data_IF_851336778038
#
_entry.id   IF_851336778038
#
_cell.length_a   1.000
_cell.length_b   1.000
_cell.length_c   1.000
_cell.angle_alpha   90.00
_cell.angle_beta   90.00
_cell.angle_gamma   90.00
#
_symmetry.space_group_name_H-M   'P 1'
#
loop_
_entity.id
_entity.type
_entity.pdbx_description
1 polymer ?
#
# COMPACT_ATOMS: atom_id res chain seq x y z
N UNK A 1 -37.76 -14.74 20.53
CA UNK A 1 -36.14 -14.11 20.45
C UNK A 1 -35.84 -14.14 18.93
N UNK A 2 -35.05 -12.83 18.49
CA UNK A 2 -34.67 -12.75 17.33
C UNK A 2 -33.74 -14.22 17.37
N UNK A 3 -33.66 -14.69 16.06
CA UNK A 3 -32.86 -15.79 15.75
C UNK A 3 -31.34 -15.02 15.74
N UNK A 4 -30.27 -15.95 17.00
CA UNK A 4 -29.16 -15.89 16.80
C UNK A 4 -28.66 -15.51 15.45
N UNK A 5 -28.27 -14.32 15.01
CA UNK A 5 -27.45 -14.24 13.83
C UNK A 5 -25.93 -14.34 14.30
N UNK A 6 -25.07 -15.50 13.14
CA UNK A 6 -24.06 -16.45 13.26
C UNK A 6 -23.00 -15.18 13.00
N UNK A 7 -23.35 -13.76 12.00
CA UNK A 7 -22.17 -13.23 12.03
C UNK A 7 -22.03 -12.41 12.94
N UNK A 8 -23.36 -11.33 13.99
CA UNK A 8 -23.14 -11.29 14.93
C UNK A 8 -22.12 -12.05 15.84
N UNK A 9 -22.57 -13.20 16.64
CA UNK A 9 -21.51 -13.94 17.02
C UNK A 9 -20.26 -13.87 16.94
N UNK A 10 -19.85 -14.45 15.41
CA UNK A 10 -18.65 -14.17 14.83
C UNK A 10 -17.74 -12.71 15.23
N UNK A 11 -18.43 -11.65 14.66
CA UNK A 11 -18.17 -10.28 14.83
C UNK A 11 -17.55 -10.25 16.65
N UNK A 12 -18.42 -10.35 17.74
CA UNK A 12 -18.43 -10.25 18.88
C UNK A 12 -16.94 -11.13 19.65
N UNK A 13 -17.21 -12.38 19.05
CA UNK A 13 -15.88 -13.28 19.35
C UNK A 13 -14.93 -12.70 19.10
N UNK A 14 -14.58 -12.22 17.57
CA UNK A 14 -13.35 -11.45 17.63
C UNK A 14 -12.93 -10.51 18.20
N UNK A 15 -14.04 -9.35 18.72
CA UNK A 15 -14.04 -8.21 19.40
C UNK A 15 -13.22 -8.87 20.93
N UNK A 16 -13.72 -10.08 21.46
CA UNK A 16 -13.45 -10.31 22.57
C UNK A 16 -12.46 -11.53 22.62
N UNK A 17 -11.86 -12.04 21.31
CA UNK A 17 -10.92 -13.33 21.04
C UNK A 17 -11.47 -14.30 22.22
N UNK A 18 -13.08 -14.70 21.98
CA UNK A 18 -13.68 -15.85 22.59
C UNK A 18 -14.26 -16.80 21.72
N UNK A 19 -13.11 -17.85 22.02
CA UNK A 19 -13.53 -19.22 21.15
C UNK A 19 -14.78 -19.96 21.27
N UNK A 20 -15.30 -19.59 22.56
CA UNK A 20 -16.91 -20.46 22.52
C UNK A 20 -17.73 -19.66 21.83
N UNK A 21 -17.32 -18.35 21.70
CA UNK A 21 -18.74 -17.23 20.92
C UNK A 21 -18.37 -17.85 19.77
N UNK A 22 -17.11 -18.06 18.73
CA UNK A 22 -17.02 -18.59 17.31
C UNK A 22 -17.54 -19.92 17.13
N UNK A 23 -17.41 -21.11 18.54
CA UNK A 23 -18.16 -22.28 18.30
C UNK A 23 -19.61 -21.89 18.36
N UNK A 24 -20.11 -20.98 19.17
CA UNK A 24 -21.93 -20.65 19.00
C UNK A 24 -21.90 -20.51 17.38
N UNK A 25 -21.30 -19.47 17.01
CA UNK A 25 -21.71 -18.95 15.47
C UNK A 25 -21.60 -19.67 14.46
N UNK A 26 -20.35 -20.99 14.37
CA UNK A 26 -20.63 -22.05 13.91
C UNK A 26 -21.58 -22.62 13.72
N UNK A 27 -21.78 -23.26 15.20
CA UNK A 27 -22.89 -23.75 15.37
C UNK A 27 -24.57 -23.18 14.62
N UNK A 28 -24.52 -21.68 15.01
CA UNK A 28 -25.95 -21.27 14.20
C UNK A 28 -26.00 -21.40 12.48
N UNK A 29 -24.75 -21.13 12.68
CA UNK A 29 -24.55 -21.07 11.10
C UNK A 29 -24.39 -22.73 10.23
N UNK A 30 -25.01 -23.78 11.54
CA UNK A 30 -24.96 -25.11 10.74
C UNK A 30 -26.37 -25.28 10.84
N UNK A 31 -27.49 -24.38 10.94
CA UNK A 31 -28.71 -25.02 11.20
C UNK A 31 -29.49 -24.65 9.82
N UNK A 32 -30.47 -25.13 9.42
CA UNK A 32 -31.51 -25.40 8.62
C UNK A 32 -32.24 -24.10 8.05
N UNK A 33 -32.19 -23.04 8.70
CA UNK A 33 -32.70 -21.80 8.71
C UNK A 33 -31.27 -20.50 8.75
N UNK A 34 -30.21 -20.99 8.77
CA UNK A 34 -29.27 -19.66 8.46
C UNK A 34 -28.81 -19.40 7.23
N UNK A 35 -29.24 -17.74 7.69
CA UNK A 35 -28.31 -17.12 6.50
C UNK A 35 -27.16 -17.43 5.30
N UNK A 36 -26.05 -17.54 6.32
CA UNK A 36 -24.75 -17.94 6.38
C UNK A 36 -24.32 -19.12 6.52
N UNK A 37 -23.72 -19.77 5.46
CA UNK A 37 -22.54 -21.01 5.55
C UNK A 37 -22.03 -20.85 6.70
N UNK A 38 -21.63 -21.98 6.95
CA UNK A 38 -20.48 -22.29 7.98
C UNK A 38 -18.76 -21.66 7.35
N UNK A 39 -18.72 -21.85 6.27
CA UNK A 39 -17.58 -21.34 5.78
C UNK A 39 -17.64 -20.27 5.76
N UNK A 40 -18.95 -19.16 5.09
CA UNK A 40 -18.67 -17.52 5.19
C UNK A 40 -18.58 -17.43 6.59
N UNK A 41 -19.32 -17.78 8.05
CA UNK A 41 -18.63 -17.70 8.88
C UNK A 41 -17.20 -17.38 9.56
N UNK A 42 -16.51 -18.91 9.09
CA UNK A 42 -15.16 -19.15 9.14
C UNK A 42 -13.98 -17.95 8.52
N UNK A 43 -14.57 -17.80 7.07
CA UNK A 43 -13.87 -17.13 6.14
C UNK A 43 -14.01 -15.27 6.83
N UNK A 44 -15.22 -14.81 7.16
CA UNK A 44 -15.34 -13.72 8.24
C UNK A 44 -14.49 -13.98 9.15
N UNK A 45 -14.35 -14.72 10.09
CA UNK A 45 -13.57 -14.96 11.59
C UNK A 45 -12.44 -14.54 11.09
N UNK A 46 -11.92 -15.03 10.20
CA UNK A 46 -10.09 -15.02 10.18
C UNK A 46 -10.27 -13.42 9.49
N UNK A 47 -10.61 -13.44 8.67
CA UNK A 47 -10.40 -11.46 8.64
C UNK A 47 -10.62 -10.47 9.97
N UNK A 48 -11.61 -10.77 10.71
CA UNK A 48 -12.10 -9.91 11.46
C UNK A 48 -10.89 -10.42 12.84
N UNK A 49 -10.54 -11.74 12.77
CA UNK A 49 -9.44 -11.84 13.91
C UNK A 49 -8.19 -11.51 13.67
N UNK A 50 -7.20 -11.36 12.65
CA UNK A 50 -6.23 -11.10 11.65
C UNK A 50 -6.52 -9.20 12.01
N UNK A 51 -7.71 -8.74 11.93
CA UNK A 51 -7.33 -7.25 11.63
C UNK A 51 -7.54 -6.89 12.94
N UNK A 52 -8.04 -7.56 13.99
CA UNK A 52 -8.28 -7.17 15.41
C UNK A 52 -7.08 -7.76 16.79
N UNK A 53 -6.41 -8.56 15.96
CA UNK A 53 -5.17 -8.94 17.05
C UNK A 53 -5.88 -10.01 17.49
N UNK A 54 -6.94 -10.71 17.49
CA UNK A 54 -7.62 -11.70 18.34
C UNK A 54 -6.77 -12.89 17.77
N UNK A 55 -5.88 -13.73 18.75
CA UNK A 55 -4.79 -14.23 18.39
C UNK A 55 -5.68 -15.93 18.90
N UNK A 56 -6.45 -16.13 19.71
CA UNK A 56 -7.05 -17.42 20.16
C UNK A 56 -8.07 -17.94 19.16
N UNK A 57 -8.75 -16.75 18.48
CA UNK A 57 -10.07 -17.07 17.21
C UNK A 57 -9.18 -17.19 16.26
N UNK A 58 -7.87 -16.38 16.14
CA UNK A 58 -7.87 -16.27 14.89
C UNK A 58 -6.70 -18.37 14.55
N UNK A 59 -6.13 -18.73 15.26
CA UNK A 59 -5.70 -20.19 15.61
C UNK A 59 -6.93 -21.39 15.64
N UNK A 60 -7.79 -20.88 15.99
CA UNK A 60 -9.26 -21.77 16.07
C UNK A 60 -9.78 -22.10 14.65
N UNK A 61 -9.96 -20.58 14.17
CA UNK A 61 -10.73 -20.51 12.45
C UNK A 61 -9.38 -21.16 11.93
N UNK A 62 -8.39 -21.20 11.89
CA UNK A 62 -7.20 -21.89 10.90
C UNK A 62 -7.40 -23.27 11.23
N UNK A 63 -7.60 -23.77 12.20
CA UNK A 63 -7.53 -25.56 12.43
C UNK A 63 -9.54 -25.82 11.75
N UNK A 64 -10.34 -24.76 12.00
CA UNK A 64 -11.12 -25.01 10.77
C UNK A 64 -11.32 -25.80 9.33
N UNK A 65 -9.81 -25.21 9.14
CA UNK A 65 -9.17 -25.69 7.63
C UNK A 65 -9.80 -24.19 6.58
N UNK A 66 -9.88 -23.13 7.22
CA UNK A 66 -9.69 -22.00 6.26
C UNK A 66 -8.86 -21.66 5.45
N UNK A 67 -9.14 -21.34 4.02
CA UNK A 67 -8.26 -20.79 3.35
C UNK A 67 -7.48 -19.31 3.16
N UNK A 68 -6.17 -19.67 3.68
CA UNK A 68 -5.22 -18.24 3.99
C UNK A 68 -5.26 -17.46 3.03
N UNK A 69 -4.87 -18.36 2.17
CA UNK A 69 -4.09 -17.77 0.91
C UNK A 69 -5.26 -16.41 -0.02
N UNK A 70 -6.24 -16.80 0.36
CA UNK A 70 -7.64 -15.87 0.28
C UNK A 70 -7.60 -14.37 0.86
N UNK A 71 -6.95 -14.57 2.03
CA UNK A 71 -6.90 -13.13 2.85
C UNK A 71 -5.33 -12.83 1.81
N UNK A 72 -6.11 -11.04 2.00
CA UNK A 72 -5.54 -10.13 1.37
C UNK A 72 -5.33 -8.68 2.12
N UNK A 73 -3.81 -7.99 2.26
CA UNK A 73 -3.55 -7.14 3.42
C UNK A 73 -4.81 -6.35 3.73
N UNK A 74 -5.57 -5.82 2.65
CA UNK A 74 -6.84 -4.74 2.69
C UNK A 74 -7.34 -5.52 3.91
N UNK A 75 -8.01 -6.76 3.95
CA UNK A 75 -8.77 -7.16 4.92
C UNK A 75 -8.40 -7.48 6.54
N UNK A 76 -6.77 -6.75 6.37
CA UNK A 76 -6.62 -6.64 7.99
C UNK A 76 -6.24 -5.46 8.41
N UNK A 77 -5.69 -4.73 7.46
CA UNK A 77 -5.74 -2.92 7.30
C UNK A 77 -6.79 -1.92 7.27
N UNK A 78 -8.13 -2.70 6.77
CA UNK A 78 -8.85 -1.93 6.55
C UNK A 78 -10.25 -2.21 6.83
N UNK A 79 -10.76 -2.03 8.51
CA UNK A 79 -11.44 -2.87 9.09
C UNK A 79 -12.25 -1.60 9.70
N UNK A 80 -13.72 -2.33 10.57
CA UNK A 80 -14.86 -1.02 11.00
C UNK A 80 -13.85 -0.63 11.99
N UNK A 81 -12.95 -1.05 13.03
CA UNK A 81 -11.75 -0.72 13.73
C UNK A 81 -10.06 -0.27 13.27
N UNK A 82 -9.97 0.43 12.73
CA UNK A 82 -8.00 0.22 12.34
C UNK A 82 -7.37 0.09 13.76
N UNK A 83 -7.16 -0.76 13.61
CA UNK A 83 -5.88 -1.15 14.53
C UNK A 83 -4.71 -1.17 14.30
N UNK A 84 -3.17 -1.00 14.63
CA UNK A 84 -2.04 -1.56 14.26
C UNK A 84 -1.80 -3.02 14.32
N UNK A 85 -1.70 -3.96 13.42
CA UNK A 85 -1.73 -5.02 13.09
C UNK A 85 -0.38 -5.87 14.54
N UNK A 86 -0.78 -6.79 14.60
CA UNK A 86 0.21 -7.19 15.83
C UNK A 86 0.81 -8.36 15.12
N UNK A 87 2.18 -8.05 14.51
CA UNK A 87 3.13 -9.04 14.42
C UNK A 87 2.90 -10.61 15.06
N UNK A 88 2.92 -10.72 15.72
CA UNK A 88 1.97 -12.45 16.36
C UNK A 88 1.31 -12.94 15.22
N UNK A 89 0.25 -12.25 15.26
CA UNK A 89 -1.11 -12.54 14.25
C UNK A 89 -0.44 -12.43 12.64
N UNK A 90 0.71 -11.66 12.22
CA UNK A 90 1.05 -11.72 10.79
C UNK A 90 2.05 -12.99 10.78
N UNK A 91 3.04 -13.00 12.11
CA UNK A 91 3.65 -14.29 12.40
C UNK A 91 3.12 -15.99 12.28
N UNK A 92 1.72 -15.91 12.51
CA UNK A 92 0.74 -16.76 12.90
C UNK A 92 0.19 -17.06 10.84
N UNK A 93 -0.23 -16.10 10.19
CA UNK A 93 -0.18 -16.17 8.83
C UNK A 93 0.61 -16.49 8.17
N UNK A 94 1.77 -16.19 7.92
CA UNK A 94 2.89 -16.65 7.20
C UNK A 94 3.15 -18.04 7.06
N UNK A 95 3.47 -18.49 8.77
CA UNK A 95 3.73 -19.54 9.55
C UNK A 95 2.47 -20.58 8.86
N UNK A 96 1.45 -20.09 8.38
CA UNK A 96 0.32 -20.83 7.58
C UNK A 96 0.37 -20.56 5.97
N UNK A 97 1.08 -20.02 5.78
CA UNK A 97 1.32 -19.71 4.00
C UNK A 97 0.50 -18.79 3.52
N UNK A 98 0.28 -17.69 4.31
CA UNK A 98 -0.15 -16.52 3.90
C UNK A 98 1.43 -15.89 2.90
N UNK A 99 0.83 -14.87 2.54
CA UNK A 99 1.76 -14.09 1.85
C UNK A 99 1.95 -13.06 1.52
N UNK A 100 2.74 -12.20 2.13
CA UNK A 100 3.05 -11.04 2.56
C UNK A 100 2.59 -9.96 1.49
N UNK A 101 3.09 -10.49 0.21
CA UNK A 101 2.69 -9.91 -0.95
C UNK A 101 1.25 -9.79 -1.52
N UNK A 102 0.64 -10.91 -1.01
CA UNK A 102 -1.25 -10.90 -1.40
C UNK A 102 -1.96 -9.71 -1.35
N UNK A 103 -2.29 -9.44 -2.81
CA UNK A 103 -2.66 -8.31 -3.02
C UNK A 103 -3.60 -8.42 -3.83
N UNK A 104 -4.96 -8.95 -3.45
CA UNK A 104 -6.02 -8.81 -4.20
C UNK A 104 -5.87 -7.62 -5.30
N UNK A 105 -7.63 -7.16 -5.50
CA UNK A 105 -7.31 -5.56 -6.41
C UNK A 105 -6.79 -4.05 -5.32
N UNK A 106 -5.75 -4.83 -4.69
CA UNK A 106 -5.54 -3.83 -3.33
C UNK A 106 -4.05 -3.74 -3.70
N UNK A 107 -3.19 -2.92 -2.26
CA UNK A 107 -2.03 -2.69 -1.96
C UNK A 107 -1.34 -3.94 -1.14
N UNK A 108 -0.45 -4.33 -1.23
CA UNK A 108 0.60 -5.22 -0.41
C UNK A 108 0.57 -4.71 1.30
N UNK A 109 0.87 -5.32 2.17
CA UNK A 109 0.38 -5.27 3.43
C UNK A 109 1.78 -4.16 3.91
N UNK A 110 2.84 -3.99 3.16
CA UNK A 110 3.93 -3.09 3.14
C UNK A 110 3.46 -1.63 2.74
N UNK A 111 2.64 -1.47 2.23
CA UNK A 111 2.34 -0.09 1.59
C UNK A 111 0.72 0.34 2.97
N UNK A 112 0.50 -0.19 3.58
CA UNK A 112 -0.69 0.13 4.57
C UNK A 112 0.55 0.37 5.66
N UNK A 113 1.08 0.35 6.18
CA UNK A 113 2.48 -0.09 7.57
C UNK A 113 3.58 0.62 7.48
N UNK A 114 3.35 1.46 6.04
CA UNK A 114 4.56 2.51 5.88
C UNK A 114 4.93 3.76 7.25
N UNK A 115 3.80 3.75 7.86
CA UNK A 115 3.66 4.71 8.86
C UNK A 115 4.24 4.01 10.56
N UNK A 116 4.59 2.43 10.15
CA UNK A 116 5.05 1.90 11.36
C UNK A 116 6.49 1.21 11.16
N UNK A 117 7.46 2.03 11.84
CA UNK A 117 8.79 0.99 11.23
C UNK A 117 9.54 -0.27 11.47
N UNK A 118 8.56 -0.75 12.79
CA UNK A 118 8.83 -1.77 13.23
C UNK A 118 7.88 -3.13 12.09
N UNK A 119 6.77 -2.64 12.13
CA UNK A 119 6.47 -3.66 10.97
C UNK A 119 6.69 -3.32 9.06
N UNK A 120 7.50 -2.60 8.87
CA UNK A 120 8.09 -1.99 7.45
C UNK A 120 9.31 -2.89 7.95
N UNK A 121 9.89 -3.24 8.62
CA UNK A 121 11.22 -4.13 8.90
C UNK A 121 10.86 -5.02 9.49
N UNK A 122 9.79 -5.72 9.68
CA UNK A 122 9.40 -7.19 9.64
C UNK A 122 8.67 -7.09 8.18
N UNK A 123 8.18 -6.76 7.46
CA UNK A 123 7.79 -6.68 5.96
C UNK A 123 9.11 -7.12 5.30
N UNK A 124 10.24 -6.48 5.43
CA UNK A 124 11.15 -6.56 4.62
C UNK A 124 11.77 -8.02 4.88
N UNK A 125 12.16 -8.12 6.09
CA UNK A 125 12.84 -9.30 6.69
C UNK A 125 11.98 -10.11 5.84
N UNK A 126 10.67 -10.20 5.65
CA UNK A 126 9.83 -11.67 5.00
C UNK A 126 9.60 -11.30 3.31
N UNK A 127 10.58 -10.71 2.73
CA UNK A 127 10.86 -10.82 1.61
C UNK A 127 9.76 -9.53 1.05
N UNK A 128 9.33 -8.68 1.27
CA UNK A 128 7.94 -7.58 1.31
C UNK A 128 8.50 -7.25 -0.49
N UNK A 129 7.84 -7.02 -0.90
CA UNK A 129 7.94 -6.27 -3.06
C UNK A 129 8.07 -4.90 -2.81
N UNK A 130 9.11 -3.97 -2.67
CA UNK A 130 8.74 -2.41 -2.32
C UNK A 130 8.55 -2.18 -3.74
N UNK A 131 8.49 -2.26 -4.87
CA UNK A 131 8.18 -1.76 -6.13
C UNK A 131 6.75 -3.13 -6.52
N UNK A 132 5.68 -2.02 -7.42
CA UNK A 132 4.55 -2.82 -7.78
C UNK A 132 4.50 -2.29 -9.00
N UNK A 133 4.42 -3.05 -9.58
CA UNK A 133 4.24 -3.09 -11.43
C UNK A 133 3.15 -2.29 -11.61
N UNK A 134 2.98 -1.16 -12.47
CA UNK A 134 1.84 -0.51 -13.18
C UNK A 134 1.25 -1.55 -13.66
N UNK A 135 -0.32 -1.32 -14.00
CA UNK A 135 -1.32 -2.01 -14.62
C UNK A 135 -1.24 -1.55 -16.31
N UNK A 136 -0.49 -2.92 -17.22
CA UNK A 136 -0.19 -2.58 -18.67
C UNK A 136 -1.25 -1.38 -18.71
N UNK A 137 -0.65 -1.04 -20.14
CA UNK A 137 -1.14 -0.24 -20.85
C UNK A 137 -2.50 -0.55 -21.43
N UNK A 138 -3.81 -0.01 -21.19
CA UNK A 138 -4.67 -0.31 -21.80
C UNK A 138 -4.81 0.05 -23.12
N UNK A 139 -4.74 -0.69 -24.14
CA UNK A 139 -5.00 -0.90 -25.58
C UNK A 139 -6.06 -0.25 -25.76
N UNK A 140 -6.58 0.68 -26.92
CA UNK A 140 -7.56 1.48 -27.44
C UNK A 140 -8.35 0.73 -28.20
N UNK A 141 -9.47 0.26 -28.79
CA UNK A 141 -9.75 0.09 -30.25
C UNK A 141 -8.88 0.35 -31.47
N UNK A 142 -8.37 1.47 -31.24
CA UNK A 142 -8.03 2.15 -32.12
C UNK A 142 -5.86 1.75 -32.22
N UNK A 143 -5.31 1.04 -31.39
CA UNK A 143 -4.69 0.66 -31.20
C UNK A 143 -3.48 1.41 -30.61
N UNK A 144 -3.80 2.78 -30.24
CA UNK A 144 -2.90 3.91 -29.49
C UNK A 144 -3.30 3.15 -28.04
N UNK A 145 -2.50 3.14 -27.13
CA UNK A 145 -1.93 3.09 -25.72
C UNK A 145 -2.49 4.35 -25.17
N UNK A 146 -3.59 4.22 -24.07
CA UNK A 146 -3.74 5.32 -23.18
C UNK A 146 -3.78 5.02 -22.29
N UNK A 147 -2.82 5.76 -21.05
CA UNK A 147 -2.33 6.18 -19.86
C UNK A 147 -3.62 6.81 -19.21
N UNK A 148 -4.88 6.28 -19.48
CA UNK A 148 -5.92 7.28 -18.66
C UNK A 148 -6.00 7.14 -17.06
N UNK A 149 -5.35 6.11 -16.35
CA UNK A 149 -5.00 6.52 -15.27
C UNK A 149 -3.53 7.02 -15.04
N UNK A 150 -3.76 8.33 -14.12
CA UNK A 150 -2.11 8.37 -13.15
C UNK A 150 -1.83 7.40 -12.49
N UNK A 151 -0.20 7.58 -13.04
CA UNK A 151 0.53 6.23 -12.73
C UNK A 151 0.78 6.23 -11.03
N UNK A 152 0.53 4.74 -10.70
CA UNK A 152 0.20 4.29 -9.32
C UNK A 152 1.62 4.96 -8.64
N UNK A 153 1.31 5.51 -7.43
CA UNK A 153 2.68 5.99 -6.57
C UNK A 153 3.23 5.33 -6.33
N UNK A 154 4.44 5.75 -5.48
CA UNK A 154 5.33 4.76 -5.75
C UNK A 154 5.30 4.53 -4.37
N UNK A 155 6.15 3.66 -3.47
CA UNK A 155 5.89 3.71 -2.08
C UNK A 155 6.62 4.64 -1.57
N UNK A 156 8.10 4.93 -2.04
CA UNK A 156 8.52 6.38 -1.54
C UNK A 156 8.12 7.82 -1.64
N UNK A 157 6.97 7.73 -2.60
CA UNK A 157 5.92 8.81 -2.49
C UNK A 157 5.29 8.70 -1.29
N UNK A 158 4.61 7.62 -0.88
CA UNK A 158 3.81 7.62 0.28
C UNK A 158 4.43 7.82 1.72
N UNK A 159 5.31 7.34 1.75
CA UNK A 159 6.77 7.63 3.20
C UNK A 159 7.33 8.69 3.00
N UNK A 160 7.06 9.29 1.97
CA UNK A 160 7.52 11.16 1.97
C UNK A 160 6.63 11.79 2.52
N UNK A 161 5.50 11.44 2.56
CA UNK A 161 3.98 11.98 2.96
C UNK A 161 3.39 11.92 4.31
N UNK A 162 3.90 10.61 4.54
CA UNK A 162 3.02 10.37 6.07
C UNK A 162 4.06 9.34 6.51
N UNK A 163 5.58 9.51 6.47
CA UNK A 163 6.54 8.28 7.36
C UNK A 163 7.24 9.37 8.03
N UNK A 164 8.24 8.34 8.60
CA UNK A 164 9.47 9.13 9.51
C UNK A 164 10.36 8.63 8.62
N UNK A 165 11.10 9.69 8.88
CA UNK A 165 12.90 9.79 8.00
C UNK A 165 13.68 8.37 7.49
N UNK A 166 13.26 7.75 8.71
CA UNK A 166 13.88 6.07 9.02
C UNK A 166 13.48 5.43 7.88
N UNK A 167 12.14 5.33 8.17
CA UNK A 167 11.40 4.40 7.04
C UNK A 167 11.74 4.54 5.67
N UNK A 168 11.85 6.83 5.24
CA UNK A 168 11.93 6.43 3.86
C UNK A 168 13.45 6.27 3.41
N UNK A 169 14.16 6.28 4.37
CA UNK A 169 15.78 5.74 4.00
C UNK A 169 15.88 4.17 3.87
N UNK A 170 15.24 3.48 4.94
CA UNK A 170 15.44 2.05 5.32
C UNK A 170 14.75 1.58 3.63
N UNK A 171 13.39 2.05 3.25
CA UNK A 171 13.01 1.73 2.16
C UNK A 171 14.02 1.70 0.62
N UNK A 172 14.65 3.22 0.70
CA UNK A 172 15.63 3.56 -0.43
C UNK A 172 16.39 2.76 -0.54
N UNK A 173 17.06 2.20 0.61
CA UNK A 173 18.13 1.35 0.68
C UNK A 173 17.60 -0.11 0.13
N UNK A 174 16.50 -0.27 0.13
CA UNK A 174 15.78 -1.38 -0.36
C UNK A 174 15.85 -1.67 -1.71
N UNK A 175 16.50 0.06 -2.55
CA UNK A 175 16.12 0.10 -4.08
C UNK A 175 14.53 0.61 -4.44
N UNK A 176 14.02 1.04 -3.49
CA UNK A 176 12.59 1.13 -3.87
C UNK A 176 12.50 2.70 -5.02
N UNK A 177 11.36 2.74 -6.04
CA UNK A 177 11.44 3.95 -6.92
C UNK A 177 11.05 5.05 -6.87
N UNK A 178 12.16 6.00 -7.06
CA UNK A 178 11.57 6.93 -6.26
C UNK A 178 11.19 7.90 -7.84
N UNK A 179 9.86 8.22 -7.48
CA UNK A 179 9.10 9.09 -8.66
C UNK A 179 9.43 10.90 -8.34
N UNK A 180 9.56 11.40 -9.73
CA UNK A 180 9.45 13.37 -9.19
C UNK A 180 8.45 13.39 -9.09
N UNK A 181 7.45 13.09 -8.43
CA UNK A 181 6.53 13.52 -7.71
C UNK A 181 6.06 13.29 -6.05
N UNK A 182 7.54 12.68 -6.05
CA UNK A 182 7.14 12.10 -4.28
C UNK A 182 7.77 13.77 -3.57
N UNK A 183 8.68 14.79 -3.76
CA UNK A 183 8.62 16.01 -3.58
C UNK A 183 7.75 16.79 -3.55
N UNK A 184 6.59 16.79 -4.67
CA UNK A 184 5.53 17.23 -4.74
C UNK A 184 4.41 16.85 -3.39
N UNK A 185 4.27 15.23 -3.37
CA UNK A 185 3.28 15.21 -2.67
C UNK A 185 3.56 15.23 -1.18
N UNK A 186 5.15 14.99 -1.34
CA UNK A 186 5.77 15.60 0.11
C UNK A 186 5.27 17.41 0.95
N UNK A 187 5.28 18.23 0.44
CA UNK A 187 5.22 19.46 0.64
C UNK A 187 3.86 19.62 0.18
N UNK A 188 3.29 18.90 -0.75
CA UNK A 188 1.48 19.13 -0.62
C UNK A 188 0.66 18.65 0.99
N UNK A 189 1.57 17.71 1.39
CA UNK A 189 0.70 17.13 2.59
C UNK A 189 1.26 18.06 3.74
N UNK A 190 2.43 18.65 3.96
CA UNK A 190 3.29 19.30 4.44
C UNK A 190 2.32 20.57 4.88
N UNK A 191 1.75 21.17 3.48
CA UNK A 191 0.90 22.25 3.69
C UNK A 191 -0.21 22.31 4.03
N UNK A 192 -0.68 20.94 3.86
CA UNK A 192 -2.20 20.60 4.68
C UNK A 192 -2.22 19.96 6.05
N UNK A 193 -1.06 19.63 6.57
CA UNK A 193 -0.77 19.57 7.87
C UNK A 193 -0.55 21.02 8.73
N UNK A 194 -0.08 21.46 8.48
CA UNK A 194 0.25 23.50 8.31
C UNK A 194 -1.14 23.55 9.05
N UNK A 195 -0.69 24.06 10.15
CA UNK A 195 -2.02 24.96 10.96
C UNK A 195 -2.69 25.85 10.40
N UNK A 196 -4.01 26.39 9.87
CA UNK A 196 -4.24 27.57 9.04
C UNK A 196 -4.31 28.55 9.80
N UNK A 197 -3.10 29.29 9.62
CA UNK A 197 -2.70 29.70 10.32
C UNK A 197 -3.68 32.04 10.33
N UNK A 198 -5.00 32.01 11.13
CA UNK A 198 -5.32 32.89 10.83
C UNK A 198 -4.60 33.82 12.56
N UNK A 199 -3.49 34.42 11.89
CA UNK A 199 -3.22 34.84 12.99
C UNK A 199 -1.70 35.28 12.91
N UNK A 200 -0.76 36.44 12.06
CA UNK A 200 0.13 36.64 12.03
C UNK A 200 1.08 36.96 13.23
N UNK A 201 2.01 36.19 12.73
CA UNK A 201 3.36 35.75 13.97
C UNK A 201 4.09 35.29 13.65
N UNK A 202 4.93 36.49 12.81
CA UNK A 202 6.72 35.36 12.62
C UNK A 202 7.06 34.41 11.84
N UNK A 203 7.01 34.18 10.63
CA UNK A 203 7.62 33.10 9.95
C UNK A 203 8.80 33.01 10.61
N UNK A 204 9.06 31.91 12.07
CA UNK A 204 10.57 31.60 12.48
C UNK A 204 10.99 30.64 10.92
N UNK A 205 11.58 31.00 9.60
CA UNK A 205 12.19 30.37 8.79
C UNK A 205 13.07 28.86 9.66
N UNK A 206 12.76 28.21 9.71
CA UNK A 206 13.04 27.22 9.66
C UNK A 206 14.47 26.61 8.38
N UNK A 207 15.42 27.09 9.14
CA UNK A 207 16.18 26.60 7.65
C UNK A 207 17.08 25.38 8.40
N UNK A 208 17.42 24.43 8.10
CA UNK A 208 17.78 23.40 7.92
C UNK A 208 19.52 23.86 8.28
N UNK A 209 19.87 23.92 9.79
CA UNK A 209 20.98 23.54 9.83
C UNK A 209 22.10 22.41 9.01
N UNK A 210 22.17 22.69 7.48
CA UNK A 210 22.85 21.96 6.75
C UNK A 210 24.42 22.47 6.73
N UNK A 211 25.15 21.87 8.25
CA UNK A 211 26.94 22.25 8.09
C UNK A 211 27.03 20.90 7.52
N UNK A 212 27.15 21.01 5.69
CA UNK A 212 27.81 19.86 5.26
C UNK A 212 28.45 20.85 4.04
N UNK A 213 29.86 20.86 4.08
CA UNK A 213 30.79 21.45 3.19
C UNK A 213 30.49 20.65 1.95
N UNK A 214 29.57 21.17 1.12
CA UNK A 214 29.74 21.12 -0.69
C UNK A 214 30.68 21.92 -1.33
N UNK A 215 31.90 21.22 -1.96
CA UNK A 215 32.41 21.98 -3.04
C UNK A 215 31.98 22.81 -3.75
N UNK A 216 32.75 24.32 -4.09
CA UNK A 216 31.83 25.23 -4.66
C UNK A 216 31.72 25.14 -6.72
N UNK A 217 30.62 24.77 -6.90
CA UNK A 217 30.43 25.52 -8.73
C UNK A 217 29.97 26.23 -8.89
N UNK A 218 31.20 26.74 -9.12
CA UNK A 218 31.72 28.36 -9.89
C UNK A 218 30.21 28.99 -10.51
N UNK A 219 29.68 30.13 -10.74
CA UNK A 219 28.54 30.79 -11.42
C UNK A 219 28.80 31.18 -13.11
N UNK A 220 28.06 30.38 -13.77
CA UNK A 220 28.29 30.80 -15.17
C UNK A 220 27.51 31.94 -15.74
N UNK A 221 28.01 32.52 -16.64
CA UNK A 221 28.24 34.08 -16.74
C UNK A 221 27.02 34.12 -17.28
N UNK A 222 26.46 35.34 -17.39
CA UNK A 222 25.26 36.17 -17.70
C UNK A 222 25.65 36.04 -19.79
N UNK A 223 24.92 35.42 -20.57
CA UNK A 223 25.14 36.12 -21.76
C UNK A 223 23.53 36.11 -22.50
N UNK A 224 23.18 37.52 -22.84
CA UNK A 224 22.33 37.83 -23.83
C UNK A 224 22.39 38.00 -24.88
N UNK A 225 20.98 38.41 -25.71
CA UNK A 225 20.59 38.14 -26.78
C UNK A 225 19.44 36.80 -27.32
N UNK A 226 18.98 36.93 -27.64
CA UNK A 226 17.92 37.92 -29.17
C UNK A 226 16.74 37.24 -29.11
N UNK A 227 15.41 38.49 -29.68
CA UNK A 227 14.25 37.79 -30.30
C UNK A 227 14.59 36.86 -31.41
N UNK A 228 13.99 36.31 -31.76
CA UNK A 228 13.09 36.22 -33.09
C UNK A 228 11.56 35.00 -32.82
N UNK A 229 10.43 35.39 -33.50
CA UNK A 229 9.62 34.98 -33.39
C UNK A 229 9.12 33.57 -34.48
N UNK A 230 8.08 32.90 -34.30
CA UNK A 230 6.90 32.37 -35.54
C UNK A 230 7.56 31.12 -35.58
N UNK A 231 6.53 29.93 -35.89
CA UNK A 231 5.53 29.08 -36.77
C UNK A 231 6.74 27.91 -37.20
N UNK A 232 6.13 26.78 -36.33
CA UNK A 232 5.89 25.94 -37.33
C UNK A 232 5.31 24.83 -36.91
N UNK A 233 4.30 24.20 -37.20
CA UNK A 233 3.61 22.57 -37.15
C UNK A 233 4.37 21.99 -37.31
N UNK A 234 4.58 19.98 -37.18
CA UNK A 234 4.76 19.13 -37.49
C UNK A 234 3.74 17.89 -37.31
N UNK A 235 2.86 17.70 -38.12
CA UNK A 235 2.14 16.39 -38.02
C UNK A 235 2.97 15.37 -38.06
N UNK A 236 2.61 13.96 -37.01
CA UNK A 236 2.49 12.92 -36.85
C UNK A 236 2.69 11.51 -38.21
N UNK A 237 4.12 10.73 -38.53
CA UNK A 237 4.23 9.81 -39.35
C UNK A 237 5.32 8.90 -39.27
N UNK A 238 4.91 7.74 -38.38
CA UNK A 238 5.40 6.20 -38.53
C UNK A 238 5.67 5.69 -39.46
N UNK A 239 6.07 4.31 -40.18
CA UNK A 239 6.93 3.68 -38.78
C UNK A 239 7.98 2.62 -39.39
N UNK A 240 8.61 2.13 -38.57
CA UNK A 240 9.33 0.26 -38.74
C UNK A 240 9.96 -0.10 -40.26
N UNK A 241 10.55 -0.60 -40.22
CA UNK A 241 11.27 -1.46 -41.03
C UNK A 241 12.30 -2.48 -40.37
N UNK A 242 12.03 -3.50 -39.53
CA UNK A 242 13.09 -4.85 -39.49
C UNK A 242 13.12 -5.00 -40.95
N UNK A 243 14.21 -5.61 -41.58
CA UNK A 243 14.99 -6.47 -41.43
C UNK A 243 16.77 -6.46 -41.86
N UNK A 244 18.06 -6.89 -41.67
CA UNK A 244 18.31 -8.61 -42.13
C UNK A 244 19.69 -9.20 -41.76
N UNK A 245 19.67 -10.47 -41.08
CA UNK A 245 20.75 -10.97 -40.52
C UNK A 245 21.59 -11.16 -42.06
N UNK A 246 22.93 -10.51 -41.89
CA UNK A 246 24.17 -11.43 -42.60
C UNK A 246 25.50 -10.94 -42.17
N UNK A 247 26.25 -11.95 -41.21
CA UNK A 247 27.16 -12.98 -41.07
C UNK A 247 28.38 -11.79 -42.12
N UNK A 248 29.55 -11.85 -41.17
CA UNK A 248 30.78 -11.55 -41.87
C UNK A 248 31.60 -12.54 -40.71
N UNK A 249 32.61 -13.96 -40.73
CA UNK A 249 33.43 -14.77 -40.27
C UNK A 249 34.44 -13.43 -39.90
#
# INVERSE_FOLDING_TARGET
MAPANAMRLCTEACKTDDVLRMEQAISVASQSGSRFTVQDVVQRGLRRAAARSAVQVLRYVIEQGVDIKKLVAKDIMINDEPLEPSVEVLEILVAHGWDVNSRGDSWPLLWYVVEYPDLVRWCLDHRAEVDIPDDPPQANADGTESRTKLPRPTILSLAASSSSIETFELLRAQGAPLDQRTLHLAVKTATSLAPKGGSTGHVRRLVPSLAGTFPSCKPCRTGEAENRKDDAYITVSQPFKMIDNTRVT
#
